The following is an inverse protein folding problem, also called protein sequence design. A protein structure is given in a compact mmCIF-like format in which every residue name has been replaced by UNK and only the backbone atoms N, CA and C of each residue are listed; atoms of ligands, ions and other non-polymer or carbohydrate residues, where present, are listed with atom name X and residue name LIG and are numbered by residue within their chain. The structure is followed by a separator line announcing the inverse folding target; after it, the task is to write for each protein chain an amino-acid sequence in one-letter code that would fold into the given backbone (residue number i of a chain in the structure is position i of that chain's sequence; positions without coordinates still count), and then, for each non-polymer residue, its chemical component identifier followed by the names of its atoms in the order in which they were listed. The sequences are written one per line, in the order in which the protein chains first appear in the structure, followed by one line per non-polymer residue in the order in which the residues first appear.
data_IF_019765001521
#
_entry.id   IF_019765001521
#
_cell.length_a   1.000
_cell.length_b   1.000
_cell.length_c   1.000
_cell.angle_alpha   90.00
_cell.angle_beta   90.00
_cell.angle_gamma   90.00
#
_symmetry.space_group_name_H-M   'P 1'
#
loop_
_entity.id
_entity.type
_entity.pdbx_description
1 polymer ?
#
# COMPACT_ATOMS: atom_id res chain seq x y z
N UNK A 1 -16.14 17.40 18.51
CA UNK A 1 -15.22 17.34 17.10
C UNK A 1 -14.27 16.15 17.80
N UNK A 2 -14.23 15.22 16.43
CA UNK A 2 -13.86 13.41 16.59
C UNK A 2 -12.29 14.23 16.48
N UNK A 3 -11.40 13.43 17.44
CA UNK A 3 -10.02 13.52 17.63
C UNK A 3 -9.27 12.20 17.20
N UNK A 4 -8.20 12.25 16.61
CA UNK A 4 -7.21 11.00 16.59
C UNK A 4 -7.46 9.76 17.16
N UNK A 5 -7.10 10.50 18.61
CA UNK A 5 -7.58 9.72 20.28
C UNK A 5 -8.75 8.96 20.27
N UNK A 6 -10.07 9.20 19.68
CA UNK A 6 -11.24 9.19 19.27
C UNK A 6 -11.47 7.60 18.45
N UNK A 7 -10.68 8.03 16.87
CA UNK A 7 -10.72 7.10 16.09
C UNK A 7 -10.00 5.95 17.07
N UNK A 8 -8.89 6.18 16.86
CA UNK A 8 -7.47 4.72 17.36
C UNK A 8 -8.41 4.14 18.53
N UNK A 9 -9.16 4.57 19.90
CA UNK A 9 -10.11 3.99 20.68
C UNK A 9 -11.12 3.02 20.51
N UNK A 10 -11.73 3.40 19.51
CA UNK A 10 -12.75 2.54 18.68
C UNK A 10 -12.03 1.48 17.72
N UNK A 11 -11.06 2.01 16.78
CA UNK A 11 -10.22 0.91 16.46
C UNK A 11 -10.04 -0.17 17.04
N UNK A 12 -9.08 -0.06 18.53
CA UNK A 12 -8.79 -0.89 19.64
C UNK A 12 -9.91 -2.12 19.94
N UNK A 13 -11.11 -0.97 20.55
CA UNK A 13 -12.37 -2.31 21.12
C UNK A 13 -12.45 -2.68 19.80
N UNK A 14 -12.88 -2.46 18.17
CA UNK A 14 -12.58 -3.33 17.17
C UNK A 14 -11.96 -4.41 17.43
N UNK A 15 -10.64 -4.14 17.35
CA UNK A 15 -9.78 -4.91 17.83
C UNK A 15 -10.27 -6.49 18.19
N UNK A 16 -10.58 -6.05 19.90
CA UNK A 16 -11.28 -6.57 21.21
C UNK A 16 -11.82 -7.71 20.60
N UNK A 17 -12.82 -7.86 19.73
CA UNK A 17 -14.25 -8.22 19.07
C UNK A 17 -13.70 -9.40 18.28
N UNK A 18 -12.34 -9.37 17.75
CA UNK A 18 -11.89 -10.11 16.74
C UNK A 18 -10.90 -11.02 17.44
N UNK A 19 -9.85 -10.42 18.75
CA UNK A 19 -8.95 -10.93 19.30
C UNK A 19 -9.36 -12.18 20.41
N UNK A 20 -8.16 -13.09 19.78
CA UNK A 20 -8.51 -15.00 20.14
C UNK A 20 -9.55 -15.72 19.28
N UNK A 21 -10.35 -15.16 18.16
CA UNK A 21 -10.98 -15.85 17.51
C UNK A 21 -10.16 -15.82 15.67
N UNK A 22 -9.42 -14.78 15.55
CA UNK A 22 -9.34 -14.57 14.30
C UNK A 22 -7.41 -14.29 14.36
N UNK A 23 -6.79 -14.55 13.60
CA UNK A 23 -5.77 -14.25 13.31
C UNK A 23 -5.29 -12.79 12.99
N UNK A 24 -4.49 -11.53 13.76
CA UNK A 24 -4.46 -10.46 13.68
C UNK A 24 -3.92 -9.84 12.44
N UNK A 25 -2.90 -11.16 11.88
CA UNK A 25 -2.32 -10.53 10.26
C UNK A 25 -3.49 -10.52 9.16
N UNK A 26 -5.12 -11.33 9.89
CA UNK A 26 -6.05 -11.36 8.75
C UNK A 26 -7.04 -10.13 9.21
N UNK A 27 -7.34 -10.25 10.57
CA UNK A 27 -8.78 -9.05 11.28
C UNK A 27 -8.08 -7.86 10.58
N UNK A 28 -7.53 -7.03 10.63
CA UNK A 28 -6.61 -6.02 10.38
C UNK A 28 -7.95 -5.28 9.07
N UNK A 29 -7.83 -6.52 8.22
CA UNK A 29 -8.01 -6.31 6.44
C UNK A 29 -9.58 -5.68 6.76
N UNK A 30 -10.35 -6.34 7.52
CA UNK A 30 -11.86 -6.40 8.28
C UNK A 30 -12.01 -4.94 8.95
N UNK A 31 -11.16 -4.79 9.68
CA UNK A 31 -11.07 -3.44 10.48
C UNK A 31 -10.97 -2.21 9.86
N UNK A 32 -9.37 -2.49 8.88
CA UNK A 32 -9.06 -1.05 7.91
C UNK A 32 -10.49 -0.63 6.54
N UNK A 33 -11.27 -1.63 6.64
CA UNK A 33 -11.83 -1.96 5.10
C UNK A 33 -13.07 -1.04 6.05
N UNK A 34 -13.50 -1.64 7.03
CA UNK A 34 -14.58 -0.99 8.08
C UNK A 34 -14.79 0.38 7.93
N UNK A 35 -13.06 1.29 8.71
CA UNK A 35 -12.73 2.62 8.63
C UNK A 35 -13.23 3.41 7.39
N UNK A 36 -12.79 2.51 6.40
CA UNK A 36 -12.91 3.18 5.03
C UNK A 36 -14.30 3.48 4.52
N UNK A 37 -14.96 2.24 4.74
CA UNK A 37 -16.58 2.71 4.72
C UNK A 37 -17.25 3.53 5.16
N UNK A 38 -16.46 3.33 6.60
CA UNK A 38 -17.64 4.08 7.27
C UNK A 38 -17.40 5.30 7.63
N UNK A 39 -16.18 5.91 6.71
CA UNK A 39 -15.74 7.44 6.54
C UNK A 39 -15.94 7.90 4.84
N UNK A 40 -16.54 6.41 4.17
CA UNK A 40 -17.19 7.56 2.65
C UNK A 40 -18.23 7.54 2.69
N UNK A 41 -19.01 6.63 3.56
CA UNK A 41 -20.56 6.66 4.25
C UNK A 41 -20.85 8.05 5.14
N UNK A 42 -19.79 8.73 5.85
CA UNK A 42 -19.90 9.97 6.74
C UNK A 42 -20.08 10.56 5.54
N UNK A 43 -18.99 11.03 5.26
CA UNK A 43 -18.79 12.13 3.70
C UNK A 43 -19.77 12.09 2.89
N UNK A 44 -20.31 10.94 2.19
CA UNK A 44 -21.35 10.90 1.36
C UNK A 44 -22.46 11.49 2.50
N UNK A 45 -22.98 11.21 3.32
CA UNK A 45 -24.23 11.66 4.06
C UNK A 45 -23.67 12.92 4.23
N UNK A 46 -23.03 13.66 4.74
CA UNK A 46 -22.78 15.19 4.71
C UNK A 46 -22.76 15.64 3.66
N UNK A 47 -22.13 15.37 2.25
CA UNK A 47 -22.75 16.14 0.85
C UNK A 47 -23.70 15.77 0.70
N UNK A 48 -24.49 15.13 1.09
CA UNK A 48 -25.89 14.79 0.66
C UNK A 48 -26.95 15.83 1.06
N UNK A 49 -26.43 16.23 2.73
CA UNK A 49 -27.10 16.93 3.55
C UNK A 49 -26.87 18.47 3.00
N UNK A 50 -25.52 19.01 2.51
CA UNK A 50 -24.97 19.96 2.03
C UNK A 50 -25.77 20.31 0.68
N UNK A 51 -26.34 19.75 -0.14
CA UNK A 51 -26.51 19.44 -1.43
C UNK A 51 -28.19 19.90 -1.00
N UNK A 52 -29.32 18.78 -0.59
CA UNK A 52 -30.51 19.17 -0.23
C UNK A 52 -30.55 20.58 0.48
N UNK A 53 -29.58 21.19 1.41
CA UNK A 53 -30.08 22.36 1.19
C UNK A 53 -29.44 23.59 0.28
N UNK A 54 -28.79 23.18 -0.35
CA UNK A 54 -28.08 24.25 -1.68
C UNK A 54 -29.46 24.14 -2.71
N UNK A 55 -30.24 23.34 -3.09
CA UNK A 55 -30.73 22.86 -3.98
C UNK A 55 -32.00 23.00 -3.23
N UNK A 56 -32.40 23.33 -2.35
CA UNK A 56 -33.83 23.94 -1.49
C UNK A 56 -34.41 22.57 -1.57
N UNK A 57 -34.21 21.21 -1.23
CA UNK A 57 -34.81 19.98 -1.78
C UNK A 57 -34.83 19.71 -2.79
N UNK A 58 -34.96 20.16 -4.18
CA UNK A 58 -34.79 19.52 -5.55
C UNK A 58 -33.72 18.13 -5.75
N UNK A 59 -34.65 17.15 -5.04
CA UNK A 59 -33.95 15.59 -5.21
C UNK A 59 -33.27 15.32 -6.80
N UNK A 60 -33.62 16.11 -7.70
CA UNK A 60 -33.16 15.02 -9.29
C UNK A 60 -31.49 16.34 -9.45
N UNK A 61 -31.50 17.57 -8.34
CA UNK A 61 -30.38 18.40 -8.70
C UNK A 61 -29.66 17.83 -7.68
N UNK A 62 -29.61 17.35 -6.53
CA UNK A 62 -29.12 16.42 -5.73
C UNK A 62 -28.32 15.59 -5.88
N UNK A 63 -28.96 14.40 -6.35
CA UNK A 63 -28.69 13.21 -7.76
C UNK A 63 -27.56 13.41 -7.92
N UNK A 64 -28.02 14.69 -8.85
CA UNK A 64 -27.09 15.05 -10.16
C UNK A 64 -25.87 15.24 -9.63
N UNK A 65 -25.88 16.09 -8.10
CA UNK A 65 -24.62 16.43 -8.05
C UNK A 65 -23.69 15.30 -7.28
N UNK A 66 -24.60 14.50 -6.27
CA UNK A 66 -24.05 13.25 -5.60
C UNK A 66 -23.44 12.59 -6.51
N UNK A 67 -23.82 12.16 -7.89
CA UNK A 67 -23.22 11.34 -8.65
C UNK A 67 -21.59 11.86 -9.41
N UNK A 68 -21.36 13.04 -9.08
CA UNK A 68 -20.29 13.46 -9.45
C UNK A 68 -18.98 14.13 -8.28
N UNK A 69 -19.71 13.56 -7.04
CA UNK A 69 -18.77 13.76 -5.96
C UNK A 69 -17.79 12.52 -6.19
N UNK A 70 -16.48 12.40 -5.50
CA UNK A 70 -15.30 11.91 -4.93
C UNK A 70 -15.53 10.64 -4.83
N UNK A 71 -16.36 9.84 -4.52
CA UNK A 71 -17.15 8.65 -3.98
C UNK A 71 -18.94 8.78 -4.16
N UNK A 72 -19.07 7.86 -5.04
CA UNK A 72 -20.34 7.77 -5.59
C UNK A 72 -20.66 6.10 -4.21
N UNK A 73 -21.77 6.76 -3.72
CA UNK A 73 -22.57 5.56 -3.05
C UNK A 73 -24.21 5.36 -2.78
N UNK A 74 -24.72 4.32 -2.91
CA UNK A 74 -26.20 4.50 -2.98
C UNK A 74 -26.57 3.65 -1.62
N UNK A 75 -27.63 4.00 -0.97
CA UNK A 75 -28.47 3.98 0.43
C UNK A 75 -28.36 2.55 0.76
N UNK A 76 -28.36 1.22 0.26
CA UNK A 76 -28.00 0.23 0.71
C UNK A 76 -26.04 -0.49 0.84
N UNK A 77 -25.21 0.81 0.35
CA UNK A 77 -24.21 0.55 0.70
C UNK A 77 -23.38 1.54 1.66
N UNK A 78 -24.89 2.15 2.05
CA UNK A 78 -24.01 2.94 3.22
C UNK A 78 -23.85 2.57 4.49
N UNK A 79 -22.98 2.91 5.24
CA UNK A 79 -22.68 2.02 6.96
C UNK A 79 -24.09 2.53 7.55
N UNK A 80 -24.69 3.80 7.68
CA UNK A 80 -25.59 3.49 8.53
C UNK A 80 -26.53 2.34 7.96
N UNK A 81 -26.88 2.15 6.62
CA UNK A 81 -27.57 1.40 6.31
C UNK A 81 -27.20 -0.46 7.48
N UNK A 82 -26.34 -1.03 6.95
CA UNK A 82 -25.57 -1.64 7.60
C UNK A 82 -25.49 -2.04 9.33
N UNK A 83 -25.49 -0.78 9.45
CA UNK A 83 -25.78 -0.82 10.91
C UNK A 83 -27.03 -0.78 11.33
N UNK A 84 -28.41 -0.51 10.68
CA UNK A 84 -29.80 -0.38 11.23
C UNK A 84 -29.95 -2.14 10.86
N UNK A 85 -28.97 -2.79 9.95
CA UNK A 85 -29.61 -4.29 9.51
C UNK A 85 -28.57 -5.17 9.84
N UNK A 86 -27.63 -4.74 11.46
CA UNK A 86 -26.94 -5.59 11.86
C UNK A 86 -27.42 -6.79 12.90
N UNK A 87 -28.70 -6.99 13.00
CA UNK A 87 -29.34 -8.09 13.94
C UNK A 87 -29.28 -8.81 12.54
N UNK A 88 -29.33 -8.78 11.45
CA UNK A 88 -29.94 -9.63 9.91
C UNK A 88 -28.93 -10.90 10.20
N UNK A 89 -29.80 -11.74 9.71
CA UNK A 89 -28.86 -13.32 9.70
C UNK A 89 -27.84 -13.55 9.03
N UNK A 90 -28.06 -12.22 7.57
CA UNK A 90 -26.68 -12.84 6.80
C UNK A 90 -26.00 -11.53 6.77
N UNK A 91 -26.21 -10.53 7.61
CA UNK A 91 -25.13 -9.40 7.90
C UNK A 91 -23.57 -9.65 7.12
N UNK A 92 -22.91 -10.73 7.07
CA UNK A 92 -21.81 -10.56 6.60
C UNK A 92 -21.95 -10.72 5.20
N UNK A 93 -22.89 -11.45 4.38
CA UNK A 93 -23.13 -11.16 3.13
C UNK A 93 -24.00 -9.92 2.43
N UNK A 94 -24.39 -8.96 2.97
CA UNK A 94 -24.59 -7.62 3.44
C UNK A 94 -23.70 -7.09 3.14
N UNK A 95 -23.17 -6.99 4.06
CA UNK A 95 -21.38 -6.41 3.80
C UNK A 95 -20.67 -6.07 2.86
N UNK A 96 -20.70 -7.56 2.44
CA UNK A 96 -19.92 -7.90 0.93
C UNK A 96 -20.58 -7.10 -0.62
N UNK A 97 -22.16 -7.45 -0.14
CA UNK A 97 -22.40 -6.53 -1.20
C UNK A 97 -22.96 -5.51 -1.39
N UNK A 98 -22.79 -4.97 -0.26
CA UNK A 98 -22.64 -2.86 -0.20
C UNK A 98 -21.06 -2.80 -0.46
N UNK A 99 -19.81 -3.15 -0.47
CA UNK A 99 -18.27 -3.32 -0.56
C UNK A 99 -18.19 -3.24 -2.31
N UNK A 100 -19.02 -4.73 -2.59
CA UNK A 100 -19.16 -5.11 -4.40
C UNK A 100 -19.72 -3.54 -4.86
N UNK A 101 -20.90 -3.13 -4.53
CA UNK A 101 -21.78 -2.01 -5.08
C UNK A 101 -20.50 -0.71 -4.52
N UNK A 102 -19.89 -0.81 -3.40
CA UNK A 102 -19.26 0.65 -3.64
C UNK A 102 -18.32 0.44 -4.43
N UNK A 103 -17.19 -0.58 -5.15
CA UNK A 103 -16.49 -0.48 -6.41
C UNK A 103 -17.18 -0.55 -7.77
N UNK A 104 -18.38 -0.53 -8.12
CA UNK A 104 -18.88 -1.30 -9.36
C UNK A 104 -18.98 0.42 -9.29
N UNK A 105 -19.84 1.27 -8.56
CA UNK A 105 -19.96 2.58 -8.54
C UNK A 105 -18.57 3.67 -8.65
N UNK A 106 -17.68 3.41 -8.10
CA UNK A 106 -15.85 3.72 -8.02
C UNK A 106 -15.18 2.55 -8.82
N UNK A 107 -15.44 2.18 -10.07
CA UNK A 107 -14.87 1.30 -10.71
C UNK A 107 -13.20 2.32 -10.86
N UNK A 108 -13.60 3.30 -11.48
CA UNK A 108 -12.15 4.09 -12.26
C UNK A 108 -11.10 3.82 -10.48
N UNK A 109 -11.51 3.92 -9.60
CA UNK A 109 -10.51 4.31 -8.32
C UNK A 109 -10.70 2.80 -7.63
N UNK A 110 -11.62 2.10 -7.00
CA UNK A 110 -12.12 1.30 -5.88
C UNK A 110 -11.92 -0.08 -6.77
N UNK A 111 -11.48 -0.16 -8.48
CA UNK A 111 -11.82 -1.51 -8.57
C UNK A 111 -11.03 -2.99 -8.24
N UNK A 112 -11.24 -3.86 -7.84
CA UNK A 112 -10.87 -5.17 -6.95
C UNK A 112 -10.41 -4.68 -5.76
N UNK A 113 -10.41 -3.58 -4.77
CA UNK A 113 -9.96 -3.02 -3.98
C UNK A 113 -10.89 -3.74 -2.62
N UNK A 114 -11.49 -4.55 -2.53
CA UNK A 114 -12.28 -5.19 -1.68
C UNK A 114 -12.34 -6.81 -1.88
N UNK A 115 -12.27 -6.73 -3.20
CA UNK A 115 -12.32 -8.37 -3.72
C UNK A 115 -11.54 -9.38 -2.83
N UNK A 116 -10.39 -9.05 -1.89
CA UNK A 116 -9.54 -9.79 -1.06
C UNK A 116 -10.44 -10.11 0.45
N UNK A 117 -11.72 -9.51 0.59
CA UNK A 117 -12.13 -9.20 1.88
C UNK A 117 -13.56 -9.95 1.80
N UNK A 118 -13.31 -10.67 2.65
CA UNK A 118 -15.17 -11.52 2.72
C UNK A 118 -15.31 -11.73 4.37
N UNK A 119 -16.45 -10.66 4.62
CA UNK A 119 -17.53 -11.10 5.88
C UNK A 119 -18.08 -11.81 5.86
N UNK A 120 -18.14 -12.76 4.92
CA UNK A 120 -18.72 -14.14 4.90
C UNK A 120 -18.14 -15.03 5.45
N UNK A 121 -17.01 -15.03 5.23
CA UNK A 121 -15.64 -16.57 5.73
C UNK A 121 -15.97 -17.22 6.62
N UNK A 122 -16.65 -18.63 6.91
CA UNK A 122 -16.75 -19.33 7.71
C UNK A 122 -15.06 -19.99 8.52
N UNK A 123 -14.09 -19.70 7.28
CA UNK A 123 -12.68 -19.80 7.82
C UNK A 123 -12.53 -18.78 8.91
N UNK A 124 -12.69 -17.44 8.79
CA UNK A 124 -11.78 -16.78 9.67
C UNK A 124 -13.18 -16.35 10.95
N UNK A 125 -14.25 -16.36 11.07
CA UNK A 125 -15.52 -16.11 11.66
C UNK A 125 -16.10 -17.41 12.32
N UNK A 126 -15.86 -18.38 12.05
CA UNK A 126 -16.41 -19.79 11.88
C UNK A 126 -17.97 -19.79 12.05
N UNK A 127 -18.32 -20.36 12.72
CA UNK A 127 -20.44 -20.28 13.13
C UNK A 127 -20.95 -19.05 12.72
N UNK A 128 -22.14 -19.16 11.83
CA UNK A 128 -22.69 -18.28 11.46
C UNK A 128 -22.95 -17.16 13.01
N UNK A 129 -23.13 -17.92 14.12
CA UNK A 129 -23.84 -17.24 15.32
C UNK A 129 -22.58 -16.31 15.71
N UNK A 130 -21.21 -17.07 15.73
CA UNK A 130 -20.37 -16.41 16.11
C UNK A 130 -19.73 -14.75 15.36
N UNK A 131 -19.85 -15.75 13.73
CA UNK A 131 -19.65 -14.63 12.95
C UNK A 131 -20.84 -13.54 12.93
N UNK A 132 -22.17 -13.58 12.78
CA UNK A 132 -23.17 -12.78 13.35
C UNK A 132 -22.52 -11.58 14.34
N UNK A 133 -22.23 -12.32 15.73
CA UNK A 133 -21.75 -11.40 17.06
C UNK A 133 -20.88 -10.53 16.55
N UNK A 134 -20.05 -11.14 16.28
CA UNK A 134 -18.34 -10.25 15.99
C UNK A 134 -18.98 -9.05 14.67
N UNK A 135 -19.80 -8.90 13.43
CA UNK A 135 -19.79 -8.27 13.12
C UNK A 135 -20.94 -6.89 13.40
N UNK A 136 -21.90 -7.74 14.15
CA UNK A 136 -22.22 -6.68 15.06
C UNK A 136 -21.71 -5.40 16.01
N UNK A 137 -20.77 -6.72 16.54
CA UNK A 137 -19.85 -5.80 17.56
C UNK A 137 -19.45 -4.85 16.89
N UNK A 138 -18.59 -5.36 15.57
CA UNK A 138 -17.86 -4.00 14.93
C UNK A 138 -18.53 -3.28 14.41
N UNK A 139 -19.61 -3.02 13.88
CA UNK A 139 -20.92 -1.84 13.38
C UNK A 139 -21.18 -1.51 14.21
N UNK A 140 -21.29 -1.80 15.73
CA UNK A 140 -21.53 -1.12 16.89
C UNK A 140 -20.52 -0.57 17.68
N UNK A 141 -19.52 -0.45 17.35
CA UNK A 141 -18.36 0.37 17.64
C UNK A 141 -17.87 1.37 16.54
N UNK A 142 -17.93 0.97 15.58
CA UNK A 142 -17.63 2.04 14.44
C UNK A 142 -19.02 3.24 14.37
N UNK A 143 -19.80 2.60 14.69
CA UNK A 143 -21.34 3.44 14.70
C UNK A 143 -21.34 4.59 16.05
N UNK A 144 -20.13 4.48 16.72
CA UNK A 144 -19.58 5.69 17.69
C UNK A 144 -18.95 6.88 17.51
N UNK A 145 -18.56 6.37 16.22
CA UNK A 145 -17.61 7.70 15.45
C UNK A 145 -18.43 8.59 14.14
N UNK A 146 -18.23 9.62 14.52
CA UNK A 146 -18.72 10.79 13.19
C UNK A 146 -17.85 11.09 12.48
N UNK A 147 -17.58 10.60 11.26
CA UNK A 147 -16.03 10.95 10.34
C UNK A 147 -16.60 12.09 9.29
N UNK A 148 -17.77 12.60 9.74
CA UNK A 148 -17.92 13.82 8.42
C UNK A 148 -16.55 14.97 8.87
N UNK A 149 -16.29 15.47 7.56
CA UNK A 149 -15.66 16.41 7.53
C UNK A 149 -15.63 17.60 8.28
N UNK A 150 -16.81 17.74 8.82
CA UNK A 150 -17.39 19.28 9.79
C UNK A 150 -16.91 18.78 10.87
N UNK A 151 -16.84 17.46 11.05
CA UNK A 151 -16.53 16.92 12.94
C UNK A 151 -14.97 16.78 13.33
N UNK A 152 -14.32 16.37 12.15
CA UNK A 152 -12.61 15.91 12.04
C UNK A 152 -12.18 17.49 12.35
N UNK A 153 -11.05 17.32 13.06
CA UNK A 153 -10.35 18.44 13.74
C UNK A 153 -9.44 18.68 12.81
N UNK A 154 -8.77 18.01 11.57
CA UNK A 154 -8.44 18.08 10.56
C UNK A 154 -8.48 17.06 9.45
N UNK A 155 -8.17 17.04 8.12
CA UNK A 155 -8.18 16.50 7.06
C UNK A 155 -7.43 15.21 6.87
N UNK A 156 -6.27 14.66 7.85
CA UNK A 156 -5.61 13.97 7.77
C UNK A 156 -5.85 13.40 8.86
N UNK A 157 -6.35 13.40 9.71
CA UNK A 157 -6.56 12.53 10.82
C UNK A 157 -6.72 11.02 10.81
N UNK A 158 -7.68 10.46 10.11
CA UNK A 158 -8.11 9.42 9.27
C UNK A 158 -7.06 8.96 8.74
N UNK A 159 -6.10 9.47 7.83
CA UNK A 159 -5.54 8.70 7.31
C UNK A 159 -4.12 8.55 8.39
N UNK A 160 -3.96 9.21 9.30
CA UNK A 160 -2.96 9.29 10.47
C UNK A 160 -3.41 7.90 11.58
N UNK A 161 -4.84 8.00 11.60
CA UNK A 161 -4.58 6.70 12.56
C UNK A 161 -5.05 5.53 11.55
N UNK A 162 -5.46 5.70 10.26
CA UNK A 162 -4.92 4.59 9.45
C UNK A 162 -4.04 4.07 9.44
N UNK A 163 -2.58 4.51 9.34
CA UNK A 163 -1.47 4.60 9.21
C UNK A 163 -0.83 3.92 10.31
N UNK A 164 -1.13 4.48 11.76
CA UNK A 164 -1.09 4.00 12.95
C UNK A 164 -1.73 2.71 13.31
N UNK A 165 -2.86 2.80 12.94
CA UNK A 165 -3.35 1.16 12.99
C UNK A 165 -2.63 0.06 12.27
N UNK A 166 -1.74 0.60 11.00
CA UNK A 166 -1.64 -0.65 10.42
C UNK A 166 0.07 -1.00 11.01
N UNK A 167 0.72 0.30 11.55
CA UNK A 167 1.81 0.13 11.88
C UNK A 167 1.70 -1.04 13.24
N UNK A 168 0.47 -0.97 14.22
CA UNK A 168 0.39 -1.86 15.20
C UNK A 168 0.15 -3.22 14.72
N UNK A 169 -0.72 -3.40 13.71
CA UNK A 169 -1.13 -4.92 13.03
C UNK A 169 0.67 -5.35 12.76
N UNK A 170 1.36 -5.04 12.17
CA UNK A 170 3.08 -5.21 11.70
C UNK A 170 3.63 -5.32 12.72
N UNK A 171 3.07 -4.66 13.77
CA UNK A 171 3.93 -5.09 15.15
C UNK A 171 3.83 -6.49 16.24
N UNK A 172 2.35 -6.41 15.86
CA UNK A 172 1.88 -7.44 16.47
C UNK A 172 1.55 -9.37 15.66
N UNK A 173 2.23 -8.85 14.39
CA UNK A 173 2.14 -9.92 13.44
C UNK A 173 3.69 -10.67 13.31
N UNK A 174 4.70 -9.99 14.07
CA UNK A 174 6.02 -9.98 14.33
C UNK A 174 6.40 -10.37 12.35
N UNK A 175 7.14 -11.21 12.35
CA UNK A 175 8.00 -11.68 10.68
C UNK A 175 7.15 -11.29 9.78
N UNK A 176 5.73 -11.64 10.07
CA UNK A 176 4.60 -11.76 8.93
C UNK A 176 4.04 -10.11 8.39
N UNK A 177 4.43 -9.74 10.00
CA UNK A 177 4.08 -8.20 10.06
C UNK A 177 5.17 -6.99 9.32
N UNK A 178 6.24 -7.27 9.69
CA UNK A 178 7.69 -6.84 8.80
C UNK A 178 7.69 -6.51 7.16
N UNK A 179 7.47 -7.34 6.66
CA UNK A 179 7.32 -7.65 5.20
C UNK A 179 6.51 -6.45 4.00
N UNK A 180 5.30 -5.79 5.08
CA UNK A 180 4.46 -4.55 4.54
C UNK A 180 4.59 -3.54 5.12
N UNK A 181 5.98 -3.37 6.14
CA UNK A 181 5.47 -2.17 6.80
C UNK A 181 6.91 -1.20 7.27
N UNK A 182 6.95 -0.32 6.46
CA UNK A 182 8.50 0.63 6.89
C UNK A 182 8.30 1.12 8.30
N UNK A 183 9.04 1.20 9.00
CA UNK A 183 9.12 2.17 10.59
C UNK A 183 9.17 3.54 10.01
N UNK A 184 7.94 3.93 10.46
CA UNK A 184 7.81 5.69 10.19
C UNK A 184 9.33 6.46 10.12
N UNK A 185 9.98 6.33 11.35
CA UNK A 185 11.44 6.70 11.45
C UNK A 185 12.19 6.55 10.12
N UNK A 186 12.33 5.63 10.04
CA UNK A 186 12.94 5.05 8.13
C UNK A 186 12.59 5.97 7.42
N UNK A 187 11.10 5.33 7.06
CA UNK A 187 10.44 6.08 5.82
C UNK A 187 10.65 7.68 6.03
N UNK A 188 10.51 8.33 7.06
CA UNK A 188 11.07 9.80 7.25
C UNK A 188 12.46 9.74 6.55
N UNK A 189 13.45 8.86 6.79
CA UNK A 189 14.74 9.25 6.85
C UNK A 189 14.80 8.88 4.79
N UNK A 190 14.23 8.09 5.01
CA UNK A 190 14.54 8.20 2.74
C UNK A 190 13.52 8.90 2.16
N UNK A 191 12.93 9.64 3.03
CA UNK A 191 11.64 10.74 1.91
C UNK A 191 13.06 11.70 2.41
N UNK A 192 13.24 12.02 3.20
CA UNK A 192 14.30 12.90 3.20
C UNK A 192 15.67 13.09 2.83
N UNK A 193 15.87 11.62 2.22
CA UNK A 193 17.49 11.76 1.44
C UNK A 193 17.01 12.02 -0.07
N UNK A 194 15.98 11.82 -0.41
CA UNK A 194 15.39 11.67 -1.77
C UNK A 194 15.36 13.08 -2.34
N UNK A 195 15.05 13.55 -1.80
CA UNK A 195 14.29 15.25 -1.65
C UNK A 195 13.14 15.51 -2.75
N UNK A 196 12.04 15.09 -2.46
CA UNK A 196 11.07 15.07 -3.56
C UNK A 196 11.25 16.77 -4.34
N UNK A 197 10.30 17.05 -5.27
CA UNK A 197 10.06 18.48 -5.85
C UNK A 197 8.93 18.65 -6.68
N UNK A 198 8.15 19.67 -6.63
CA UNK A 198 7.20 19.71 -7.48
C UNK A 198 7.89 19.68 -8.68
N UNK A 199 6.38 18.59 -9.57
CA UNK A 199 6.59 18.41 -10.71
C UNK A 199 7.39 16.48 -10.64
N UNK A 200 7.90 16.17 -9.45
CA UNK A 200 8.46 15.17 -9.78
C UNK A 200 7.45 13.91 -9.40
N UNK A 201 8.03 12.73 -10.60
CA UNK A 201 7.27 11.69 -10.41
C UNK A 201 7.95 10.58 -9.30
N UNK A 202 7.15 10.44 -8.30
CA UNK A 202 7.76 8.94 -7.33
C UNK A 202 7.17 8.20 -7.30
N UNK A 203 7.83 7.18 -7.02
CA UNK A 203 7.79 5.61 -7.81
C UNK A 203 7.97 4.51 -6.36
N UNK A 204 7.32 3.86 -6.08
CA UNK A 204 7.96 2.67 -5.30
C UNK A 204 6.79 1.00 -5.87
N UNK A 205 8.42 0.52 -6.30
CA UNK A 205 8.30 -1.09 -6.70
C UNK A 205 7.70 -1.96 -5.88
N UNK A 206 7.73 -1.58 -4.37
CA UNK A 206 7.53 -2.72 -3.77
C UNK A 206 6.44 -1.67 -2.23
N UNK A 207 5.59 -0.96 -2.56
CA UNK A 207 4.50 0.07 -2.03
C UNK A 207 4.26 -0.33 -0.53
N UNK A 208 4.32 -1.65 -0.61
CA UNK A 208 3.54 -1.95 0.98
C UNK A 208 2.38 -1.59 1.27
N UNK A 209 1.97 -1.15 2.17
CA UNK A 209 0.86 0.03 2.88
C UNK A 209 0.77 1.50 2.12
N UNK A 210 1.80 1.72 1.40
CA UNK A 210 2.07 2.82 0.98
C UNK A 210 2.80 4.01 1.72
N UNK A 211 3.39 3.77 3.28
CA UNK A 211 3.62 4.65 3.76
C UNK A 211 4.74 5.50 3.54
N UNK A 212 5.92 4.39 2.90
CA UNK A 212 7.20 5.15 1.79
C UNK A 212 6.91 6.54 1.03
N UNK A 213 5.95 6.36 0.57
CA UNK A 213 5.26 6.92 -0.72
C UNK A 213 4.10 8.15 -0.39
N UNK A 214 3.87 8.46 1.01
CA UNK A 214 2.93 9.42 1.73
C UNK A 214 4.19 9.98 2.27
N UNK A 215 5.35 9.74 2.67
CA UNK A 215 6.34 10.16 3.57
C UNK A 215 6.71 11.46 2.59
N UNK A 216 7.01 10.57 1.53
CA UNK A 216 7.79 11.23 0.05
C UNK A 216 6.81 12.39 -0.59
N UNK A 217 5.67 11.74 -0.44
CA UNK A 217 4.68 12.81 -0.61
C UNK A 217 4.24 14.42 -0.03
N UNK A 218 4.49 14.08 1.39
CA UNK A 218 4.28 15.10 2.60
C UNK A 218 5.70 16.01 2.42
N UNK A 219 6.42 15.38 1.55
CA UNK A 219 7.34 16.61 1.52
C UNK A 219 7.14 17.47 0.52
N UNK A 220 6.56 17.36 -0.18
CA UNK A 220 5.98 18.72 -0.73
C UNK A 220 5.28 19.51 -0.62
N UNK A 221 4.62 20.12 0.19
CA UNK A 221 3.66 21.06 0.75
C UNK A 221 2.41 21.50 -0.34
N UNK A 222 2.96 21.48 -1.49
CA UNK A 222 2.32 21.83 -2.51
C UNK A 222 1.68 21.00 -2.91
N UNK A 223 1.60 19.48 -2.76
CA UNK A 223 1.11 18.72 -3.10
C UNK A 223 0.81 18.04 -5.00
N UNK A 224 1.87 19.06 -5.61
CA UNK A 224 1.92 18.57 -7.39
C UNK A 224 3.17 17.67 -7.57
N UNK A 225 3.01 16.86 -6.93
CA UNK A 225 4.02 15.28 -7.17
C UNK A 225 2.80 14.30 -8.03
N UNK A 226 3.49 13.32 -8.71
CA UNK A 226 2.46 12.25 -8.92
C UNK A 226 3.31 11.22 -8.45
N UNK A 227 2.34 9.98 -8.27
CA UNK A 227 2.40 9.11 -7.22
C UNK A 227 2.50 7.97 -7.38
N UNK A 228 3.13 7.07 -8.08
CA UNK A 228 3.25 5.11 -8.20
C UNK A 228 3.67 4.41 -7.58
N UNK A 229 3.38 3.53 -7.52
CA UNK A 229 3.35 2.31 -6.73
C UNK A 229 2.98 1.13 -7.26
N UNK A 230 4.02 -0.29 -6.89
CA UNK A 230 3.22 -1.41 -7.18
C UNK A 230 3.83 -2.35 -5.88
N UNK A 231 2.69 -2.87 -5.92
CA UNK A 231 2.64 -4.28 -4.86
C UNK A 231 2.10 -5.69 -5.45
N UNK A 232 2.98 -6.65 -4.91
CA UNK A 232 2.73 -8.09 -5.15
C UNK A 232 1.15 -8.86 -4.46
N UNK A 233 1.34 -8.14 -3.36
CA UNK A 233 -0.13 -9.19 -2.11
C UNK A 233 -1.25 -8.32 -2.65
N UNK A 234 -2.10 -9.39 -3.15
CA UNK A 234 -3.46 -7.99 -3.38
C UNK A 234 -4.18 -7.45 -2.27
N UNK A 235 -3.84 -8.27 -0.64
CA UNK A 235 -4.27 -7.65 0.68
C UNK A 235 -3.19 -6.46 0.91
N UNK A 236 -2.29 -5.79 1.06
CA UNK A 236 -1.25 -5.26 1.06
C UNK A 236 -1.48 -4.22 -0.25
N UNK A 237 -1.91 -4.23 -1.84
CA UNK A 237 -2.18 -3.46 -1.93
C UNK A 237 -3.20 -2.55 -1.79
N UNK A 238 -4.68 -3.42 -1.76
CA UNK A 238 -5.56 -2.63 -1.31
C UNK A 238 -5.59 -2.20 -0.14
N UNK A 239 -5.14 -2.06 1.09
CA UNK A 239 -4.47 -1.30 2.23
C UNK A 239 -4.22 -0.18 1.72
N UNK A 240 -2.90 -0.21 0.72
CA UNK A 240 -2.36 0.96 -0.10
C UNK A 240 -3.05 1.89 -0.45
N UNK A 241 -3.96 1.26 -1.62
CA UNK A 241 -5.19 1.96 -2.15
C UNK A 241 -5.69 2.77 -0.86
N UNK A 242 -6.59 2.18 -0.32
CA UNK A 242 -7.19 3.11 0.83
C UNK A 242 -6.81 3.84 1.62
N UNK A 243 -5.35 3.63 1.85
CA UNK A 243 -4.65 4.50 2.50
C UNK A 243 -4.04 5.99 1.66
N UNK A 244 -3.92 5.74 0.56
CA UNK A 244 -3.64 6.92 -0.36
C UNK A 244 -5.10 7.50 -1.01
N UNK A 245 -6.25 7.15 -0.66
CA UNK A 245 -7.30 8.09 -0.51
C UNK A 245 -7.68 9.03 0.89
N UNK A 246 -7.15 8.03 1.62
CA UNK A 246 -7.85 8.73 3.36
C UNK A 246 -6.80 9.73 3.26
N UNK A 247 -5.40 9.94 2.80
CA UNK A 247 -4.71 10.89 2.82
C UNK A 247 -4.99 11.87 1.34
N UNK A 248 -5.72 12.05 0.42
CA UNK A 248 -6.41 12.76 -0.55
C UNK A 248 -5.57 12.74 -1.74
N UNK A 249 -4.47 11.70 -1.67
CA UNK A 249 -3.60 11.57 -2.80
C UNK A 249 -4.89 10.37 -3.99
N UNK A 250 -5.98 10.93 -4.50
CA UNK A 250 -6.61 10.86 -5.68
C UNK A 250 -6.32 9.94 -6.28
N UNK A 251 -5.07 10.64 -7.34
CA UNK A 251 -4.40 10.35 -8.46
C UNK A 251 -3.17 9.33 -8.40
N UNK A 252 -3.14 9.01 -7.42
CA UNK A 252 -1.71 7.98 -7.00
C UNK A 252 -2.51 6.68 -7.96
N UNK A 253 -1.24 5.74 -8.42
CA UNK A 253 -1.31 4.74 -9.50
C UNK A 253 -0.67 3.27 -8.87
N UNK A 254 -1.42 3.19 -7.99
CA UNK A 254 -0.55 1.61 -7.15
C UNK A 254 -1.52 0.61 -7.99
N UNK A 255 -0.66 0.01 -8.60
CA UNK A 255 -0.79 -1.79 -9.45
C UNK A 255 -0.43 -2.99 -8.62
N UNK A 256 -1.44 -4.23 -9.00
CA UNK A 256 -1.23 -5.15 -8.32
C UNK A 256 -0.35 -6.29 -9.12
N UNK A 257 1.05 -6.80 -8.22
CA UNK A 257 1.75 -7.51 -9.25
C UNK A 257 3.16 -7.64 -8.74
N UNK A 258 3.61 -8.56 -9.50
CA UNK A 258 5.34 -8.42 -9.43
C UNK A 258 6.10 -7.52 -10.05
N UNK A 259 6.38 -6.71 -9.93
CA UNK A 259 7.44 -5.42 -10.12
C UNK A 259 8.58 -6.38 -10.60
N UNK A 260 9.21 -7.48 -10.67
CA UNK A 260 10.47 -7.51 -11.26
C UNK A 260 9.85 -8.44 -12.56
N UNK A 261 8.87 -9.39 -12.31
CA UNK A 261 8.58 -10.06 -13.72
C UNK A 261 7.55 -9.66 -14.52
N UNK A 262 6.47 -8.66 -14.10
CA UNK A 262 5.71 -7.71 -15.02
C UNK A 262 5.49 -6.67 -13.97
N UNK A 263 6.60 -5.74 -14.67
CA UNK A 263 6.41 -4.40 -14.12
C UNK A 263 5.17 -3.65 -14.99
N UNK A 264 4.79 -3.05 -14.22
CA UNK A 264 3.01 -2.32 -14.69
C UNK A 264 3.13 -1.13 -15.11
N UNK A 265 4.48 -0.08 -14.34
CA UNK A 265 4.74 1.46 -15.00
C UNK A 265 5.89 1.27 -16.10
N UNK A 266 4.76 0.81 -17.27
CA UNK A 266 5.38 0.73 -18.45
C UNK A 266 4.95 2.20 -20.18
N UNK A 267 5.68 2.91 -20.80
CA UNK A 267 5.27 3.92 -21.39
C UNK A 267 6.07 3.58 -22.63
N UNK A 268 5.21 3.82 -23.89
CA UNK A 268 5.91 3.26 -25.31
C UNK A 268 6.49 2.11 -24.92
N UNK A 269 6.39 0.88 -24.58
CA UNK A 269 7.05 -0.41 -23.92
C UNK A 269 8.42 -0.40 -23.23
N UNK A 270 8.26 0.68 -22.69
CA UNK A 270 9.67 0.93 -22.00
C UNK A 270 9.36 1.16 -20.31
N UNK A 271 10.84 1.08 -19.33
CA UNK A 271 10.47 1.13 -17.85
C UNK A 271 9.59 2.59 -18.15
N UNK A 272 8.72 3.41 -17.46
CA UNK A 272 8.58 4.64 -17.42
C UNK A 272 9.59 5.38 -16.34
N UNK A 273 9.85 6.64 -16.39
CA UNK A 273 11.11 7.37 -15.51
C UNK A 273 10.43 8.06 -14.83
N UNK A 274 10.82 7.94 -13.75
CA UNK A 274 10.87 8.83 -12.55
C UNK A 274 12.52 9.70 -11.67
N UNK A 275 11.65 10.60 -11.30
CA UNK A 275 12.80 11.82 -10.40
C UNK A 275 12.63 11.02 -9.20
N UNK A 276 12.13 10.40 -8.87
CA UNK A 276 12.52 9.85 -7.33
C UNK A 276 12.10 8.54 -7.33
N UNK A 277 12.69 7.67 -6.76
CA UNK A 277 12.39 5.93 -6.95
C UNK A 277 12.93 5.90 -5.10
N UNK A 278 12.30 4.99 -4.65
CA UNK A 278 12.11 4.92 -2.67
C UNK A 278 11.35 3.41 -2.55
N UNK A 279 12.35 2.40 -1.96
CA UNK A 279 11.85 1.50 -1.89
C UNK A 279 12.54 0.60 -0.77
N UNK A 280 11.49 -0.23 0.26
CA UNK A 280 11.84 -0.96 1.63
C UNK A 280 11.50 -2.49 0.56
N UNK A 281 12.08 -2.91 -0.28
CA UNK A 281 11.92 -4.45 -0.87
C UNK A 281 11.96 -6.11 0.61
N UNK A 282 11.38 -6.59 0.26
CA UNK A 282 11.62 -7.51 0.88
C UNK A 282 13.04 -8.78 0.91
N UNK A 283 13.69 -8.35 2.02
CA UNK A 283 14.98 -9.03 2.22
C UNK A 283 15.46 -10.43 1.95
N UNK A 284 16.61 -9.99 1.12
CA UNK A 284 16.95 -11.64 0.44
C UNK A 284 16.12 -12.53 0.28
N UNK A 285 14.95 -12.22 -0.91
CA UNK A 285 13.84 -12.41 -1.40
C UNK A 285 14.32 -14.05 -2.10
N UNK A 286 13.99 -15.20 -1.76
CA UNK A 286 14.46 -16.63 -3.11
C UNK A 286 13.57 -16.48 -3.81
N UNK A 287 13.78 -17.22 -4.92
CA UNK A 287 13.30 -17.17 -6.26
C UNK A 287 12.19 -15.81 -6.89
N UNK A 288 12.85 -15.03 -6.38
CA UNK A 288 13.20 -13.55 -7.32
C UNK A 288 12.64 -13.94 -8.92
N UNK A 289 12.96 -14.79 -9.26
CA UNK A 289 12.93 -14.79 -11.17
C UNK A 289 12.58 -15.60 -11.20
N UNK A 290 10.92 -16.24 -10.55
CA UNK A 290 10.10 -17.27 -10.82
C UNK A 290 9.10 -17.22 -11.59
N UNK A 291 9.12 -15.55 -11.79
CA UNK A 291 8.12 -15.68 -12.81
C UNK A 291 8.52 -15.12 -14.65
N UNK A 292 10.11 -14.90 -14.32
CA UNK A 292 10.60 -14.84 -15.87
C UNK A 292 10.54 -16.53 -16.07
N UNK A 293 10.67 -17.38 -15.31
CA UNK A 293 11.02 -19.17 -15.87
C UNK A 293 10.30 -19.58 -16.13
N UNK A 294 8.79 -19.27 -16.15
CA UNK A 294 7.43 -19.81 -16.62
C UNK A 294 7.48 -20.46 -17.79
N UNK A 295 7.98 -19.97 -19.38
CA UNK A 295 8.22 -20.62 -20.32
C UNK A 295 9.49 -20.89 -20.55
N UNK A 296 10.27 -20.82 -19.81
CA UNK A 296 11.55 -21.12 -20.13
C UNK A 296 11.75 -22.97 -20.02
N UNK A 297 12.14 -23.41 -20.92
CA UNK A 297 12.70 -24.85 -21.10
C UNK A 297 14.07 -25.43 -20.14
N UNK A 298 14.09 -25.91 -19.32
CA UNK A 298 14.80 -26.83 -17.88
C UNK A 298 16.20 -27.09 -19.02
N UNK A 299 17.09 -27.06 -18.32
CA UNK A 299 18.56 -27.91 -19.00
C UNK A 299 18.64 -29.68 -18.96
N UNK A 300 19.63 -29.68 -19.08
CA UNK A 300 19.30 -31.79 -19.16
C UNK A 300 19.36 -32.17 -17.72
N UNK A 301 19.30 -31.38 -16.54
CA UNK A 301 19.25 -31.66 -15.27
C UNK A 301 18.32 -30.97 -14.41
N UNK A 302 16.47 -30.78 -15.84
CA UNK A 302 15.66 -30.12 -15.18
C UNK A 302 15.80 -28.64 -14.27
N UNK A 303 17.15 -27.72 -14.25
CA UNK A 303 17.17 -26.61 -13.97
C UNK A 303 16.66 -25.62 -15.12
N UNK A 304 15.74 -24.98 -14.65
CA UNK A 304 15.69 -22.93 -15.45
C UNK A 304 16.60 -22.42 -14.79
N UNK A 305 17.17 -21.93 -15.17
CA UNK A 305 18.17 -20.29 -15.04
C UNK A 305 17.43 -19.24 -15.79
N UNK A 306 17.75 -17.65 -14.95
CA UNK A 306 17.30 -16.50 -15.27
C UNK A 306 18.72 -16.45 -16.38
N UNK A 307 18.47 -15.79 -17.09
CA UNK A 307 19.52 -14.75 -17.97
C UNK A 307 19.78 -13.36 -18.41
N UNK A 308 20.16 -12.62 -18.48
CA UNK A 308 19.99 -11.08 -18.86
C UNK A 308 18.93 -10.98 -19.94
N UNK A 309 19.06 -12.13 -21.27
CA UNK A 309 18.31 -11.92 -22.21
C UNK A 309 16.56 -12.22 -22.11
N UNK A 310 16.42 -13.03 -20.83
CA UNK A 310 14.73 -13.01 -20.48
C UNK A 310 14.11 -11.77 -19.95
N UNK A 311 15.03 -10.75 -19.32
CA UNK A 311 14.47 -9.33 -19.58
C UNK A 311 14.01 -8.17 -20.36
N UNK A 312 13.08 -8.32 -21.07
CA UNK A 312 12.70 -7.47 -22.24
C UNK A 312 13.59 -5.70 -21.69
N UNK A 313 13.65 -5.18 -20.61
CA UNK A 313 14.03 -4.15 -19.89
C UNK A 313 15.32 -3.70 -19.98
N UNK A 314 16.04 -4.98 -20.42
CA UNK A 314 17.64 -5.02 -19.88
C UNK A 314 18.27 -4.34 -18.67
N UNK A 315 17.15 -4.84 -17.66
CA UNK A 315 17.60 -4.32 -15.94
C UNK A 315 19.21 -5.07 -15.52
N UNK A 316 19.26 -6.36 -16.25
CA UNK A 316 19.61 -7.03 -15.49
C UNK A 316 21.52 -7.26 -16.69
N UNK A 317 21.34 -6.11 -17.44
CA UNK A 317 22.77 -6.51 -18.25
C UNK A 317 24.12 -6.31 -17.65
N UNK A 318 24.36 -5.40 -16.47
CA UNK A 318 25.16 -5.10 -15.48
C UNK A 318 25.12 -6.86 -14.88
N UNK A 319 24.79 -7.97 -14.88
CA UNK A 319 24.65 -9.25 -14.31
C UNK A 319 23.43 -9.47 -13.81
N UNK A 320 23.09 -10.76 -13.79
CA UNK A 320 21.55 -11.72 -12.82
C UNK A 320 22.04 -11.78 -11.49
N UNK A 321 21.40 -11.34 -10.49
CA UNK A 321 21.54 -11.59 -9.29
C UNK A 321 21.07 -13.24 -8.93
N UNK A 322 21.82 -13.07 -7.63
CA UNK A 322 21.52 -14.73 -7.42
C UNK A 322 20.07 -15.09 -6.93
N UNK A 323 19.56 -16.25 -7.31
CA UNK A 323 18.02 -16.63 -7.73
C UNK A 323 17.79 -16.38 -5.97
N UNK A 324 18.12 -16.97 -5.39
CA UNK A 324 18.47 -16.69 -3.58
C UNK A 324 18.41 -15.27 -2.89
N UNK A 325 18.50 -14.39 -3.42
CA UNK A 325 19.14 -13.12 -3.31
C UNK A 325 18.50 -12.17 -4.09
N UNK A 326 17.26 -12.00 -4.47
CA UNK A 326 16.37 -10.42 -5.02
C UNK A 326 16.91 -9.52 -4.66
N UNK A 327 17.90 -8.70 -3.65
CA UNK A 327 18.37 -7.73 -3.34
C UNK A 327 18.92 -6.74 -4.61
N UNK A 328 19.84 -6.81 -5.15
CA UNK A 328 20.19 -6.55 -5.96
C UNK A 328 19.16 -6.59 -7.40
N UNK A 329 18.61 -7.09 -7.58
CA UNK A 329 17.19 -7.32 -8.57
C UNK A 329 16.32 -6.21 -8.36
N UNK A 330 15.75 -5.88 -7.52
CA UNK A 330 15.17 -4.29 -7.31
C UNK A 330 15.95 -3.40 -7.49
N UNK A 331 17.18 -3.30 -6.92
CA UNK A 331 18.45 -1.68 -7.21
C UNK A 331 18.87 -2.16 -8.53
N UNK A 332 18.60 -2.78 -9.21
CA UNK A 332 18.67 -2.20 -10.30
C UNK A 332 17.40 -2.41 -11.40
N UNK A 333 16.24 -2.89 -10.86
CA UNK A 333 14.96 -2.33 -11.77
C UNK A 333 14.73 -0.51 -11.02
N UNK A 334 14.68 -0.28 -10.01
CA UNK A 334 14.82 0.87 -9.62
C UNK A 334 15.68 1.64 -10.19
N UNK A 335 16.98 1.62 -10.63
CA UNK A 335 18.09 2.75 -11.70
C UNK A 335 17.72 2.44 -12.82
N UNK A 336 16.98 1.12 -13.40
CA UNK A 336 16.86 1.11 -14.76
C UNK A 336 15.51 1.91 -14.91
N UNK A 337 14.62 2.45 -13.68
CA UNK A 337 13.22 3.35 -13.66
C UNK A 337 13.56 4.57 -13.15
N UNK A 338 14.85 5.17 -13.44
CA UNK A 338 15.28 6.26 -12.85
C UNK A 338 15.37 7.30 -13.53
N UNK A 339 14.85 8.84 -13.96
CA UNK A 339 15.02 9.76 -14.92
C UNK A 339 16.72 9.92 -15.62
N UNK A 340 16.86 9.71 -16.00
CA UNK A 340 18.76 10.21 -16.81
C UNK A 340 19.21 11.29 -16.59
N UNK A 341 18.25 12.31 -16.22
CA UNK A 341 19.02 13.64 -15.60
C UNK A 341 19.27 13.79 -14.51
N UNK A 342 18.18 13.69 -13.60
CA UNK A 342 18.39 14.26 -12.60
C UNK A 342 17.17 13.00 -11.55
N UNK A 343 17.90 11.73 -11.93
CA UNK A 343 16.92 10.68 -11.23
C UNK A 343 17.65 10.40 -9.71
N UNK A 344 17.01 9.84 -8.90
CA UNK A 344 17.91 9.89 -7.64
C UNK A 344 16.84 8.76 -6.40
N UNK A 345 17.27 8.10 -6.21
CA UNK A 345 16.87 6.54 -5.21
C UNK A 345 17.38 6.68 -4.12
N UNK A 346 16.57 5.71 -3.00
CA UNK A 346 17.00 5.34 -1.63
C UNK A 346 16.32 4.16 -1.51
N UNK A 347 17.01 3.00 -1.38
CA UNK A 347 16.39 1.53 -1.22
C UNK A 347 17.15 1.26 -0.05
N UNK A 348 16.00 0.61 1.23
CA UNK A 348 16.57 -0.30 2.29
C UNK A 348 17.12 -1.52 2.06
N UNK A 349 18.25 -2.18 2.62
CA UNK A 349 18.47 -3.26 2.24
C UNK A 349 19.00 -3.95 3.46
N UNK A 350 19.43 -5.34 3.37
CA UNK A 350 20.14 -5.97 4.74
C UNK A 350 21.15 -5.69 4.15
N UNK A 351 22.46 -5.52 5.18
CA UNK A 351 23.84 -5.57 5.32
C UNK A 351 24.45 -6.38 4.50
N UNK A 352 24.26 -7.44 4.05
CA UNK A 352 24.64 -8.31 3.39
C UNK A 352 25.21 -7.97 1.84
N UNK A 353 23.94 -7.09 1.03
CA UNK A 353 24.53 -6.53 -0.11
C UNK A 353 25.75 -5.96 -0.12
N UNK A 354 26.68 -4.91 0.81
CA UNK A 354 27.69 -4.54 1.12
C UNK A 354 28.69 -5.57 0.52
N UNK A 355 28.69 -6.95 1.24
CA UNK A 355 30.21 -7.67 1.10
C UNK A 355 30.25 -9.01 0.23
N UNK A 356 28.75 -9.37 0.14
CA UNK A 356 28.36 -10.96 -0.38
C UNK A 356 29.22 -10.46 -1.72
N UNK A 357 29.85 -11.89 -2.41
CA UNK A 357 31.09 -11.96 -3.68
C UNK A 357 29.56 -12.25 -4.86
N UNK A 358 30.64 -12.72 -5.85
CA UNK A 358 29.81 -13.31 -7.14
C UNK A 358 29.64 -12.43 -7.69
N UNK A 359 28.41 -12.96 -8.39
CA UNK A 359 27.27 -11.63 -9.30
C UNK A 359 26.72 -10.36 -8.68
N UNK A 360 26.83 -10.27 -7.13
CA UNK A 360 25.96 -9.00 -6.11
C UNK A 360 27.38 -8.25 -6.02
N UNK A 361 28.55 -9.00 -6.19
CA UNK A 361 29.77 -8.14 -6.12
C UNK A 361 30.63 -7.50 -7.47
N UNK A 362 30.05 -8.31 -8.42
CA UNK A 362 29.98 -7.67 -9.79
C UNK A 362 29.42 -6.47 -10.29
N UNK A 363 27.63 -6.93 -10.02
CA UNK A 363 26.97 -5.67 -9.66
C UNK A 363 27.79 -4.49 -9.12
N UNK A 364 27.70 -4.99 -7.80
CA UNK A 364 28.14 -3.67 -6.50
C UNK A 364 29.95 -3.01 -7.42
N UNK A 365 30.55 -3.93 -8.17
CA UNK A 365 31.81 -3.06 -8.63
C UNK A 365 31.16 -2.08 -9.92
N UNK A 366 30.49 -2.13 -10.79
CA UNK A 366 29.42 -1.42 -12.08
C UNK A 366 29.50 -0.11 -11.40
N UNK A 367 28.57 -0.13 -10.05
CA UNK A 367 27.48 0.59 -9.41
C UNK A 367 28.30 1.86 -8.66
N UNK A 368 29.79 1.79 -8.70
CA UNK A 368 30.71 2.13 -7.93
C UNK A 368 31.44 2.96 -9.23
N UNK A 369 32.02 1.87 -10.12
CA UNK A 369 33.01 2.59 -11.18
C UNK A 369 31.83 3.75 -12.24
N UNK A 370 30.65 3.23 -12.19
CA UNK A 370 29.53 4.62 -13.11
C UNK A 370 29.50 5.47 -12.60
N UNK A 371 29.62 5.49 -11.06
CA UNK A 371 29.39 6.84 -10.20
C UNK A 371 28.35 7.20 -9.47
N UNK A 372 27.35 5.94 -9.65
CA UNK A 372 25.80 6.24 -9.52
C UNK A 372 25.72 6.05 -7.45
N UNK A 373 26.54 5.68 -7.06
CA UNK A 373 26.05 5.02 -5.55
C UNK A 373 26.85 6.43 -4.82
N UNK A 374 25.75 7.60 -4.32
CA UNK A 374 26.20 8.36 -3.26
C UNK A 374 26.46 8.22 -2.12
N UNK A 375 25.69 7.35 -1.28
CA UNK A 375 25.92 7.24 0.06
C UNK A 375 25.45 5.78 0.50
N UNK A 376 25.80 4.79 1.82
CA UNK A 376 25.71 4.14 2.11
C UNK A 376 25.56 4.52 3.69
N UNK A 377 24.34 4.27 4.30
CA UNK A 377 23.50 4.62 5.52
C UNK A 377 23.75 3.49 6.03
N UNK A 378 24.33 3.31 7.39
CA UNK A 378 23.62 1.92 8.59
C UNK A 378 22.75 2.31 9.56
N UNK A 379 22.10 1.44 9.56
CA UNK A 379 21.04 1.26 10.49
C UNK A 379 20.85 0.52 11.76
N UNK A 380 20.61 0.86 12.72
CA UNK A 380 20.70 0.15 14.11
C UNK A 380 19.89 -1.14 13.85
N UNK A 381 20.42 -2.00 14.43
CA UNK A 381 19.94 -3.95 14.75
C UNK A 381 18.81 -3.43 15.10
N UNK A 382 17.62 -4.86 14.88
CA UNK A 382 16.16 -4.40 15.57
C UNK A 382 15.41 -3.45 14.95
N UNK A 383 15.74 -2.85 14.09
CA UNK A 383 14.83 -1.43 14.13
C UNK A 383 13.36 -2.20 13.31
N UNK A 384 14.04 -3.50 12.34
CA UNK A 384 12.54 -3.68 11.69
C UNK A 384 12.00 -4.64 12.39
N UNK A 385 9.97 -4.94 12.32
CA UNK A 385 9.69 -5.57 12.88
C UNK A 385 9.86 -7.15 12.12
N UNK A 386 10.06 -7.91 13.67
CA UNK A 386 9.94 -10.01 13.15
C UNK A 386 11.63 -9.95 12.28
N UNK A 387 12.39 -9.06 12.52
CA UNK A 387 14.26 -9.33 11.93
C UNK A 387 14.85 -8.59 12.91
N UNK A 388 15.55 -9.63 13.13
CA UNK A 388 17.09 -8.33 14.00
C UNK A 388 18.15 -8.23 12.90
N UNK A 389 17.88 -8.60 11.52
CA UNK A 389 19.01 -8.18 10.77
C UNK A 389 19.39 -7.01 10.68
N UNK A 390 20.61 -6.76 10.28
CA UNK A 390 21.03 -5.03 10.72
C UNK A 390 20.52 -4.58 9.10
N UNK A 391 20.13 -3.62 8.83
CA UNK A 391 19.99 -2.63 7.24
C UNK A 391 20.97 -1.38 7.26
N UNK A 392 20.92 -1.31 5.66
CA UNK A 392 20.96 0.09 5.41
C UNK A 392 20.48 0.63 4.37
N UNK A 393 20.54 1.73 4.03
CA UNK A 393 19.86 2.56 3.24
C UNK A 393 21.38 3.00 2.10
N UNK A 394 20.88 2.53 0.60
CA UNK A 394 21.97 2.54 -0.17
C UNK A 394 20.96 3.84 -1.07
N UNK A 395 21.81 4.91 -1.26
CA UNK A 395 21.37 6.63 -1.83
C UNK A 395 22.31 6.47 -3.03
N UNK A 396 21.29 6.60 -4.33
CA UNK A 396 21.98 6.69 -5.61
C UNK A 396 21.51 8.11 -6.15
N UNK A 397 22.06 8.41 -7.08
CA UNK A 397 21.73 9.48 -8.05
C UNK A 397 22.52 9.43 -9.57
N UNK A 398 21.33 10.10 -10.95
CA UNK A 398 21.97 9.57 -11.73
C UNK A 398 22.91 11.47 -11.89
N UNK A 399 23.86 11.85 -12.94
CA UNK A 399 24.54 12.89 -13.05
C UNK A 399 25.07 13.32 -12.31
N UNK A 400 26.09 12.34 -11.36
CA UNK A 400 26.53 12.86 -10.45
C UNK A 400 28.06 13.36 -10.69
N UNK A 401 28.54 14.34 -10.78
CA UNK A 401 29.80 15.39 -11.05
C UNK A 401 31.23 14.35 -10.86
#
# INVERSE_FOLDING_TARGET
MTTRNDIEQVLWSACDSFRGKIDSSRYKDYILSMLFVKYLSDVSKEKRQDYIQQYEGDMRRVERAMSRERFAMDEESTFDYLYDHRSESQIGQMINVALSRIEEHNSGKLRNVFRPIDFNSQVDFGEVKEKNATLRNLLEDFHKLDLRPSQLGSADIIGDAYEYMIAMFASDAGKKGGEFFTPSQVSELVASLVKPKENDRIYDPTCGSGGLLLKAYKKVPSGKVAIYGQELNAQTWALCTMNMFLHRVDDARIWQGDTLSNPQNIEDDKLMKFQVVVANPPFSLDKWDSGFLTDVEADSKGKKKMTAELDPYHRFDWGVPPTSKGDYAFVLHMLASLDAENGRMAIVLPHGVLFRGASEGKIRRQLVEMNLLDAVIGLPANLFYGTGIPACILVFKKNRP
#
